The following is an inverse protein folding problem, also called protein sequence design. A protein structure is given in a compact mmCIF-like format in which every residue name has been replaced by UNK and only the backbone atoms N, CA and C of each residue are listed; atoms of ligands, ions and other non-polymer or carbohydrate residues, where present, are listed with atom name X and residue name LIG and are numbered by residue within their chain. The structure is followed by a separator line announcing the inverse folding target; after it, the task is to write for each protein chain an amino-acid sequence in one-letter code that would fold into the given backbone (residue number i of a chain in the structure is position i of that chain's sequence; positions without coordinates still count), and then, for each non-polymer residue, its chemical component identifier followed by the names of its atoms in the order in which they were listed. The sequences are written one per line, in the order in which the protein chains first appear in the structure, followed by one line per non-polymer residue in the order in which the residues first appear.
data_IF_283299836854
#
_entry.id   IF_283299836854
#
_cell.length_a   1.000
_cell.length_b   1.000
_cell.length_c   1.000
_cell.angle_alpha   90.00
_cell.angle_beta   90.00
_cell.angle_gamma   90.00
#
_symmetry.space_group_name_H-M   'P 1'
#
loop_
_entity.id
_entity.type
_entity.pdbx_description
1 polymer ?
#
# COMPACT_ATOMS: atom_id res chain seq x y z
N UNK A 1 -18.19 20.61 -0.36
CA UNK A 1 -16.79 20.79 -1.00
C UNK A 1 -16.26 19.32 -0.11
N UNK A 2 -15.73 18.57 -0.50
CA UNK A 2 -14.50 17.97 -0.24
C UNK A 2 -13.45 18.30 -0.62
N UNK A 3 -13.07 18.39 0.96
CA UNK A 3 -11.49 19.14 1.59
C UNK A 3 -10.99 18.09 0.72
N UNK A 4 -9.80 18.65 -0.45
CA UNK A 4 -8.79 18.18 -1.22
C UNK A 4 -7.71 18.46 -0.60
N UNK A 5 -7.49 17.13 0.34
CA UNK A 5 -6.47 16.67 1.02
C UNK A 5 -4.92 17.36 0.47
N UNK A 6 -4.62 18.30 0.44
CA UNK A 6 -3.12 18.63 -0.14
C UNK A 6 -2.05 17.80 0.46
N UNK A 7 -1.58 16.92 -0.44
CA UNK A 7 -0.25 16.12 0.02
C UNK A 7 0.64 17.03 -0.09
N UNK A 8 1.59 17.26 1.23
CA UNK A 8 2.89 17.47 0.81
C UNK A 8 3.67 17.75 -0.21
N UNK A 9 4.25 18.23 -1.20
CA UNK A 9 5.35 18.29 -2.44
C UNK A 9 6.48 17.37 -1.68
N UNK A 10 7.04 17.74 -0.80
CA UNK A 10 8.33 16.98 -0.45
C UNK A 10 7.90 15.49 0.49
N UNK A 11 6.68 15.18 1.18
CA UNK A 11 6.15 14.21 1.51
C UNK A 11 5.81 13.36 0.57
N UNK A 12 5.49 13.71 -0.77
CA UNK A 12 5.30 12.95 -1.61
C UNK A 12 6.07 12.54 -2.49
N UNK A 13 7.55 13.50 -2.46
CA UNK A 13 8.88 12.85 -3.16
C UNK A 13 9.50 11.66 -2.35
N UNK A 14 9.57 12.32 -0.96
CA UNK A 14 9.88 11.03 -0.56
C UNK A 14 9.08 9.66 -0.30
N UNK A 15 8.11 10.04 -0.44
CA UNK A 15 7.07 8.37 -0.39
C UNK A 15 7.63 7.54 -1.71
N UNK A 16 7.69 8.83 -2.75
CA UNK A 16 8.16 7.81 -3.95
C UNK A 16 9.06 7.59 -4.35
N UNK A 17 10.63 7.99 -3.93
CA UNK A 17 11.49 7.27 -3.35
C UNK A 17 11.49 5.87 -2.15
N UNK A 18 11.11 6.00 -1.11
CA UNK A 18 10.57 4.97 -0.71
C UNK A 18 9.96 3.52 -1.54
N UNK A 19 9.08 3.99 -2.19
CA UNK A 19 8.61 3.00 -2.88
C UNK A 19 9.49 2.65 -3.77
N UNK A 20 10.15 3.29 -4.90
CA UNK A 20 11.09 2.67 -5.77
C UNK A 20 12.12 2.25 -5.19
N UNK A 21 13.06 2.40 -4.12
CA UNK A 21 13.58 1.55 -3.39
C UNK A 21 13.18 0.42 -3.24
N UNK A 22 12.02 0.50 -2.50
CA UNK A 22 11.20 -1.30 -1.99
C UNK A 22 11.05 -2.30 -2.95
N UNK A 23 10.85 -1.35 -4.24
CA UNK A 23 10.65 -2.44 -5.62
C UNK A 23 11.63 -2.91 -6.08
N UNK A 24 12.55 -1.89 -5.83
CA UNK A 24 14.05 -2.66 -6.30
C UNK A 24 14.90 -3.51 -5.65
N UNK A 25 14.14 -3.77 -4.66
CA UNK A 25 14.84 -4.93 -3.43
C UNK A 25 13.99 -6.34 -3.52
N UNK A 26 12.63 -5.87 -3.97
CA UNK A 26 11.48 -7.28 -4.21
C UNK A 26 11.61 -7.12 -5.62
N UNK A 27 11.79 -6.39 -6.46
CA UNK A 27 11.53 -6.95 -8.41
C UNK A 27 13.11 -7.79 -8.89
N UNK A 28 13.15 -8.80 -9.43
CA UNK A 28 13.97 -9.33 -10.44
C UNK A 28 15.06 -8.51 -11.01
N UNK A 29 16.08 -8.80 -10.80
CA UNK A 29 17.40 -8.40 -11.37
C UNK A 29 17.69 -7.83 -12.64
N UNK A 30 16.40 -8.33 -13.44
CA UNK A 30 16.31 -8.08 -14.94
C UNK A 30 15.67 -6.76 -15.32
N UNK A 31 14.83 -6.09 -14.23
CA UNK A 31 13.56 -5.21 -14.88
C UNK A 31 15.16 -3.64 -14.56
N UNK A 32 14.64 -2.93 -15.33
CA UNK A 32 15.10 -1.43 -15.36
C UNK A 32 14.77 -0.93 -13.96
N UNK A 33 16.06 -0.42 -13.16
CA UNK A 33 15.93 0.27 -11.76
C UNK A 33 14.78 1.12 -12.00
N UNK A 34 13.86 1.18 -10.65
CA UNK A 34 13.05 2.38 -10.47
C UNK A 34 13.18 3.53 -9.90
N UNK A 35 13.04 5.02 -10.52
CA UNK A 35 13.48 6.22 -9.46
C UNK A 35 11.71 6.64 -9.26
N UNK A 36 12.14 7.85 -8.21
CA UNK A 36 10.66 8.52 -7.81
C UNK A 36 10.18 8.79 -8.62
N UNK A 37 10.39 9.22 -10.31
CA UNK A 37 9.90 9.49 -11.10
C UNK A 37 9.15 8.62 -12.26
N UNK A 38 9.66 7.61 -11.92
CA UNK A 38 8.75 6.46 -12.40
C UNK A 38 6.67 6.08 -11.83
N UNK A 39 6.95 6.55 -10.69
CA UNK A 39 6.02 7.03 -9.67
C UNK A 39 5.23 8.29 -10.66
N UNK A 40 5.22 9.24 -11.53
CA UNK A 40 4.76 10.49 -11.23
C UNK A 40 3.19 10.22 -11.65
N UNK A 41 2.62 9.12 -12.67
CA UNK A 41 1.72 9.05 -12.98
C UNK A 41 0.89 8.19 -12.63
N UNK A 42 1.28 7.45 -11.06
CA UNK A 42 0.44 6.91 -9.82
C UNK A 42 -0.79 7.77 -9.34
N UNK A 43 -1.79 7.02 -9.17
CA UNK A 43 -2.68 8.02 -8.10
C UNK A 43 -2.69 8.09 -6.76
N UNK A 44 -2.60 8.92 -6.04
CA UNK A 44 -1.85 9.18 -4.72
C UNK A 44 -3.16 9.33 -3.68
N UNK A 45 -3.56 9.11 -2.60
CA UNK A 45 -4.44 9.34 -1.52
C UNK A 45 -3.99 8.92 -0.46
N UNK A 46 -4.03 10.15 0.83
CA UNK A 46 -3.39 9.66 2.07
C UNK A 46 -4.49 8.94 2.69
N UNK A 47 -3.91 7.88 3.40
CA UNK A 47 -4.87 7.07 4.77
C UNK A 47 -4.29 7.34 6.32
N UNK A 48 -5.04 7.83 7.12
CA UNK A 48 -4.24 8.24 8.49
C UNK A 48 -2.49 8.79 8.21
N UNK A 49 -1.37 8.47 8.57
CA UNK A 49 0.02 8.60 8.36
C UNK A 49 0.35 8.22 7.01
N UNK A 50 -0.35 7.88 6.68
CA UNK A 50 0.51 6.93 4.79
C UNK A 50 0.03 7.35 3.95
N UNK A 51 0.63 6.86 3.23
CA UNK A 51 0.36 7.59 1.28
C UNK A 51 0.05 6.12 0.71
N UNK A 52 -1.28 5.53 -0.03
CA UNK A 52 -1.57 5.24 -1.11
C UNK A 52 -1.14 5.37 -2.30
N UNK A 53 -0.32 4.24 -2.52
CA UNK A 53 -0.42 4.55 -4.12
C UNK A 53 -1.03 3.30 -5.31
N UNK A 54 -1.41 4.09 -6.00
CA UNK A 54 -1.69 2.80 -6.55
C UNK A 54 -2.01 3.16 -8.61
N UNK A 55 -1.48 1.61 -8.79
CA UNK A 55 -0.95 1.99 -10.58
C UNK A 55 -1.67 2.66 -11.73
N UNK A 56 -1.54 3.19 -12.21
CA UNK A 56 -2.10 3.67 -13.54
C UNK A 56 -2.84 2.28 -14.20
N UNK A 57 -4.38 2.34 -14.30
CA UNK A 57 -5.10 1.11 -15.07
C UNK A 57 -5.33 -0.01 -14.26
N UNK A 58 -4.84 0.19 -12.99
CA UNK A 58 -5.08 -1.11 -12.02
C UNK A 58 -4.50 -2.05 -12.69
N UNK A 59 -4.03 -2.68 -13.19
CA UNK A 59 -3.18 -3.94 -13.93
C UNK A 59 -3.21 -4.89 -12.83
N UNK A 60 -2.56 -4.65 -11.81
CA UNK A 60 -1.89 -5.75 -10.64
C UNK A 60 -2.79 -5.59 -9.80
N UNK A 61 -4.07 -5.18 -9.57
CA UNK A 61 -4.81 -4.78 -8.39
C UNK A 61 -3.98 -4.85 -7.15
N UNK A 62 -2.46 -4.57 -7.19
CA UNK A 62 -1.78 -4.07 -6.15
C UNK A 62 -1.92 -2.43 -5.90
N UNK A 63 -1.96 -2.40 -4.48
CA UNK A 63 -1.91 -0.99 -4.12
C UNK A 63 -0.47 -1.19 -2.94
N UNK A 64 0.18 0.03 -2.95
CA UNK A 64 1.28 0.20 -1.59
C UNK A 64 1.13 1.53 -0.80
N UNK A 65 1.30 0.76 0.42
CA UNK A 65 1.19 1.92 1.70
C UNK A 65 2.14 2.62 1.95
N UNK A 66 2.79 3.55 1.75
CA UNK A 66 4.23 3.72 2.07
C UNK A 66 4.13 5.28 3.49
N UNK A 67 5.14 4.86 4.05
CA UNK A 67 4.86 5.75 5.58
C UNK A 67 6.31 5.37 5.84
N UNK A 68 6.74 6.35 7.32
CA UNK A 68 8.00 6.59 7.26
C UNK A 68 8.65 5.14 8.05
N UNK A 69 9.84 4.89 6.97
CA UNK A 69 10.28 3.70 7.18
C UNK A 69 9.61 2.56 6.89
N UNK A 70 8.19 2.30 6.33
CA UNK A 70 7.38 0.98 5.92
C UNK A 70 7.48 1.44 4.60
N UNK A 71 7.43 0.54 4.02
CA UNK A 71 6.44 -0.16 2.13
C UNK A 71 5.76 -1.01 2.26
N UNK A 72 4.36 -1.38 2.42
CA UNK A 72 3.66 -2.37 2.29
C UNK A 72 3.02 -2.51 1.22
N UNK A 73 3.03 -3.36 0.29
CA UNK A 73 2.13 -4.13 -0.45
C UNK A 73 0.63 -4.84 -0.14
N UNK A 74 -0.33 -3.80 -0.86
CA UNK A 74 -1.37 -4.99 0.17
C UNK A 74 -2.35 -4.55 -1.39
N UNK A 75 -3.88 -5.50 -1.18
CA UNK A 75 -4.82 -5.77 -2.37
C UNK A 75 -6.19 -5.87 -1.54
N UNK A 76 -7.09 -4.51 -2.18
CA UNK A 76 -8.81 -4.73 -1.86
C UNK A 76 -9.12 -5.73 -1.91
N UNK A 77 -8.57 -6.88 -2.70
CA UNK A 77 -9.07 -8.16 -2.66
C UNK A 77 -8.80 -9.07 -1.11
N UNK A 78 -8.00 -8.66 -0.75
CA UNK A 78 -7.28 -9.68 0.80
C UNK A 78 -7.45 -8.39 1.66
N UNK A 79 -7.27 -7.69 2.30
CA UNK A 79 -7.39 -6.95 3.19
C UNK A 79 -7.83 -5.15 2.77
N UNK A 80 -8.48 -4.81 4.19
CA UNK A 80 -9.35 -3.11 4.23
C UNK A 80 -7.96 -2.19 4.31
N UNK A 81 -7.75 -0.80 3.78
CA UNK A 81 -6.95 0.15 4.26
C UNK A 81 -6.51 0.35 5.50
N UNK A 82 -7.41 0.12 6.40
CA UNK A 82 -7.37 0.50 7.78
C UNK A 82 -6.91 -0.95 8.16
N UNK A 83 -6.95 -1.93 7.50
CA UNK A 83 -5.99 -3.25 8.67
C UNK A 83 -4.40 -3.26 7.91
N UNK A 84 -4.12 -2.71 6.41
CA UNK A 84 -2.74 -2.58 5.84
C UNK A 84 -2.14 -1.77 6.76
N UNK A 85 -2.89 0.11 6.97
CA UNK A 85 -2.56 0.80 7.91
C UNK A 85 -1.87 0.86 9.01
N UNK A 86 -2.62 -0.06 9.90
CA UNK A 86 -2.37 -0.97 10.99
C UNK A 86 -1.58 -1.81 11.03
N UNK A 87 -1.35 -2.52 9.88
CA UNK A 87 0.12 -3.56 10.21
C UNK A 87 1.43 -3.31 9.70
N UNK A 88 1.22 -2.08 8.74
CA UNK A 88 2.25 -1.10 8.31
C UNK A 88 2.84 -0.12 9.38
N UNK A 89 2.00 -0.20 10.48
CA UNK A 89 2.26 0.48 11.57
C UNK A 89 2.80 -0.83 12.35
N UNK A 90 2.42 -1.59 12.53
CA UNK A 90 3.22 -2.78 13.63
C UNK A 90 4.39 -3.14 13.27
N UNK A 91 4.66 -3.46 11.42
CA UNK A 91 5.89 -3.30 10.60
C UNK A 91 6.84 -2.37 11.48
N UNK A 92 6.84 -1.52 10.86
CA UNK A 92 7.31 0.08 11.59
C UNK A 92 8.05 0.31 13.14
N UNK A 93 6.92 -0.45 14.17
CA UNK A 93 7.19 -0.24 15.70
C UNK A 93 7.91 -1.43 15.88
N UNK A 94 7.91 -2.51 15.04
CA UNK A 94 8.44 -3.89 15.03
C UNK A 94 7.74 -4.62 16.29
N UNK A 95 5.94 -4.64 15.73
CA UNK A 95 5.29 -5.04 17.03
C UNK A 95 4.71 -6.42 16.46
N UNK A 96 4.02 -7.25 16.82
CA UNK A 96 2.54 -8.09 16.37
C UNK A 96 1.40 -7.47 14.87
N UNK A 97 1.83 -7.58 14.07
CA UNK A 97 0.72 -7.29 13.18
C UNK A 97 -0.69 -7.55 13.66
N UNK A 98 -1.91 -6.75 13.76
CA UNK A 98 -3.52 -6.96 13.94
C UNK A 98 -3.87 -8.38 13.35
N UNK A 99 -4.80 -9.23 13.75
CA UNK A 99 -5.58 -10.28 13.52
C UNK A 99 -6.21 -10.10 11.69
N UNK A 100 -6.17 -11.11 10.78
CA UNK A 100 -6.48 -10.30 9.53
C UNK A 100 -7.81 -10.39 9.55
N UNK A 101 -8.80 -9.26 8.72
CA UNK A 101 -9.97 -9.43 9.04
C UNK A 101 -10.47 -10.60 8.49
N UNK A 102 -11.57 -11.33 9.37
CA UNK A 102 -11.96 -12.60 8.78
C UNK A 102 -12.72 -12.69 7.56
N UNK A 103 -12.21 -13.87 6.79
CA UNK A 103 -12.40 -13.52 5.24
C UNK A 103 -14.22 -13.54 5.10
N UNK A 104 -14.75 -13.11 4.09
CA UNK A 104 -15.87 -12.14 4.37
C UNK A 104 -17.07 -13.56 3.73
N UNK A 105 -16.37 -14.61 2.81
CA UNK A 105 -16.63 -15.97 2.58
C UNK A 105 -16.28 -17.14 3.56
N UNK A 106 -16.52 -17.60 4.44
CA UNK A 106 -15.84 -18.86 5.21
C UNK A 106 -16.99 -19.96 3.60
N UNK A 107 -16.13 -21.02 2.90
CA UNK A 107 -17.21 -21.75 2.45
C UNK A 107 -17.67 -23.02 3.44
N UNK A 108 -17.13 -22.88 4.32
CA UNK A 108 -17.93 -23.68 5.67
C UNK A 108 -19.62 -23.55 5.55
N UNK A 109 -20.14 -22.59 5.25
CA UNK A 109 -21.47 -22.28 5.44
C UNK A 109 -22.34 -22.14 4.36
N UNK A 110 -21.72 -22.93 3.57
CA UNK A 110 -22.73 -23.56 2.12
C UNK A 110 -22.94 -25.15 2.24
N UNK A 111 -22.94 -25.31 3.20
CA UNK A 111 -23.56 -27.01 3.18
C UNK A 111 -24.68 -27.15 4.33
N UNK A 112 -25.28 -26.14 4.99
CA UNK A 112 -26.84 -26.36 5.60
C UNK A 112 -27.84 -26.01 5.52
N UNK A 113 -28.16 -26.41 4.11
CA UNK A 113 -29.99 -26.01 3.51
C UNK A 113 -29.91 -27.40 2.80
#
# INVERSE_FOLDING_TARGET
MADEIEIDPGTLARARQALADWMNEHEDDDEPRLEAESFEGWQVWPVEEFLVFSSPGGFTNMLYLVGEGVVRAFSYSSETEEYAAAAARAERDGTEPPAPPAPAISWENWNDQ
#
